data_IF_832822451453
#
_entry.id   IF_832822451453
#
_cell.length_a   1.000
_cell.length_b   1.000
_cell.length_c   1.000
_cell.angle_alpha   90.00
_cell.angle_beta   90.00
_cell.angle_gamma   90.00
#
_symmetry.space_group_name_H-M   'P 1'
#
loop_
_entity.id
_entity.type
_entity.pdbx_description
1 polymer ?
#
# COMPACT_ATOMS: atom_id res chain seq x y z
N UNK A 1 5.37 -9.24 -12.73
CA UNK A 1 5.83 -9.96 -11.28
C UNK A 1 5.36 -9.09 -10.25
N UNK A 2 5.59 -9.81 -9.22
CA UNK A 2 5.64 -8.85 -7.66
C UNK A 2 6.59 -9.61 -7.09
N UNK A 3 7.36 -9.02 -6.38
CA UNK A 3 7.73 -9.44 -5.21
C UNK A 3 7.62 -8.90 -3.98
N UNK A 4 6.85 -9.71 -3.15
CA UNK A 4 5.97 -9.96 -2.11
C UNK A 4 7.13 -10.29 -0.71
N UNK A 5 8.31 -10.79 -0.83
CA UNK A 5 9.19 -11.60 -0.04
C UNK A 5 8.95 -10.30 1.12
N UNK A 6 8.98 -11.29 2.31
CA UNK A 6 9.06 -10.71 3.40
C UNK A 6 9.94 -11.20 4.56
N UNK A 7 11.54 -11.75 4.40
CA UNK A 7 12.33 -11.98 5.30
C UNK A 7 13.14 -11.12 5.15
N UNK A 8 14.19 -10.88 5.84
CA UNK A 8 15.34 -10.06 6.26
C UNK A 8 16.12 -9.37 5.42
N UNK A 9 16.55 -10.37 4.10
CA UNK A 9 17.48 -9.61 3.28
C UNK A 9 16.35 -9.31 1.72
N UNK A 10 15.29 -8.69 1.96
CA UNK A 10 14.70 -7.91 0.79
C UNK A 10 15.49 -7.31 -0.46
N UNK A 11 16.16 -6.23 0.49
CA UNK A 11 16.84 -5.84 -1.05
C UNK A 11 17.64 -6.29 -1.43
N UNK A 12 18.68 -7.31 -1.11
CA UNK A 12 19.19 -8.14 -1.84
C UNK A 12 18.75 -9.44 -2.66
N UNK A 13 17.38 -9.73 -2.36
CA UNK A 13 16.34 -10.52 -3.48
C UNK A 13 15.70 -9.61 -4.45
N UNK A 14 15.58 -8.37 -4.08
CA UNK A 14 14.95 -7.83 -5.02
C UNK A 14 15.86 -7.21 -6.06
N UNK A 15 17.01 -6.92 -5.37
CA UNK A 15 18.35 -6.16 -6.78
C UNK A 15 18.63 -7.51 -7.64
N UNK A 16 18.47 -8.86 -7.22
CA UNK A 16 18.90 -9.97 -8.05
C UNK A 16 17.37 -10.51 -8.50
N UNK A 17 16.28 -10.03 -8.59
CA UNK A 17 15.41 -10.08 -9.16
C UNK A 17 15.49 -9.17 -10.30
N UNK A 18 15.46 -8.30 -10.03
CA UNK A 18 15.61 -6.67 -11.43
C UNK A 18 17.13 -7.59 -12.04
N UNK A 19 17.48 -7.66 -11.64
CA UNK A 19 19.16 -8.18 -13.10
C UNK A 19 18.44 -8.95 -13.89
N UNK A 20 17.29 -9.92 -13.00
CA UNK A 20 17.06 -11.19 -14.21
C UNK A 20 15.51 -10.75 -14.59
N UNK A 21 15.06 -10.10 -14.09
CA UNK A 21 13.68 -10.00 -14.24
C UNK A 21 13.49 -9.08 -16.11
N UNK A 22 12.91 -9.91 -16.95
CA UNK A 22 12.89 -9.23 -18.09
C UNK A 22 10.75 -8.69 -18.51
N UNK A 23 10.63 -8.34 -17.33
CA UNK A 23 8.92 -8.17 -16.73
C UNK A 23 8.80 -7.34 -16.31
N UNK A 24 7.81 -6.06 -16.38
CA UNK A 24 7.70 -5.40 -15.35
C UNK A 24 7.49 -6.26 -14.14
N UNK A 25 8.54 -5.46 -12.74
CA UNK A 25 8.72 -5.88 -11.51
C UNK A 25 7.53 -4.70 -10.57
N UNK A 26 6.36 -5.81 -9.67
CA UNK A 26 6.28 -4.46 -8.52
C UNK A 26 6.09 -5.01 -7.30
N UNK A 27 6.14 -4.06 -6.40
CA UNK A 27 6.43 -4.31 -5.03
C UNK A 27 5.57 -3.79 -4.19
N UNK A 28 5.17 -4.55 -2.99
CA UNK A 28 4.46 -3.67 -1.79
C UNK A 28 5.72 -3.26 -0.73
N UNK A 29 6.00 -1.73 -0.97
CA UNK A 29 6.94 -1.19 0.07
C UNK A 29 6.51 -1.27 1.59
N UNK A 30 5.19 -1.05 1.91
CA UNK A 30 4.71 -1.78 3.40
C UNK A 30 4.97 -2.70 4.02
N UNK A 31 5.78 -3.80 3.25
CA UNK A 31 5.98 -5.10 3.99
C UNK A 31 6.99 -4.61 3.90
N UNK A 32 8.52 -4.22 3.07
CA UNK A 32 9.80 -3.54 3.83
C UNK A 32 9.91 -2.25 5.01
N UNK A 33 8.96 -1.75 4.66
CA UNK A 33 8.87 -0.64 5.99
C UNK A 33 8.39 -1.60 7.59
N UNK A 34 7.45 -2.54 7.11
CA UNK A 34 7.17 -3.08 8.70
C UNK A 34 7.93 -3.82 8.97
N UNK A 35 9.08 -4.61 7.80
CA UNK A 35 10.31 -5.45 8.58
C UNK A 35 11.31 -4.65 9.01
N UNK A 36 11.94 -3.54 7.99
CA UNK A 36 12.28 -2.55 8.85
C UNK A 36 12.28 -1.97 10.30
N UNK A 37 11.00 -1.52 10.62
CA UNK A 37 10.55 -0.75 11.66
C UNK A 37 10.20 -2.25 12.62
N UNK A 38 10.13 -3.45 12.36
CA UNK A 38 10.24 -4.52 13.53
C UNK A 38 8.71 -4.59 14.17
N UNK A 39 8.26 -3.40 14.10
CA UNK A 39 6.70 -3.86 14.36
C UNK A 39 5.51 -3.23 13.62
N UNK A 40 4.51 -3.43 13.14
CA UNK A 40 3.63 -2.46 12.65
C UNK A 40 3.16 -0.95 12.78
N UNK A 41 3.33 -0.70 14.38
CA UNK A 41 3.06 0.30 15.37
C UNK A 41 3.95 1.23 15.05
N UNK A 42 5.47 0.77 14.94
CA UNK A 42 6.35 1.64 14.78
C UNK A 42 6.65 2.27 13.24
N UNK A 43 6.08 2.00 12.16
CA UNK A 43 5.89 2.24 10.82
C UNK A 43 5.96 3.99 10.98
N UNK A 44 6.70 4.79 11.04
CA UNK A 44 6.54 6.09 10.37
C UNK A 44 5.69 6.76 8.91
N UNK A 45 5.83 7.51 8.63
CA UNK A 45 5.67 8.02 7.38
C UNK A 45 6.88 8.03 6.63
N UNK A 46 7.89 8.60 7.56
CA UNK A 46 9.71 8.90 6.74
C UNK A 46 10.02 7.48 6.51
N UNK A 47 9.95 6.45 7.08
CA UNK A 47 10.15 5.29 7.36
C UNK A 47 9.87 4.40 5.87
N UNK A 48 8.25 4.42 5.74
CA UNK A 48 7.58 4.09 4.07
C UNK A 48 8.02 5.20 2.86
N UNK A 49 8.33 6.13 2.90
CA UNK A 49 8.26 7.00 1.72
C UNK A 49 10.38 6.96 1.87
N UNK A 50 11.40 6.87 2.23
CA UNK A 50 12.67 6.66 2.09
C UNK A 50 12.63 4.50 1.78
N UNK A 51 11.84 3.67 2.26
CA UNK A 51 11.88 2.34 1.35
C UNK A 51 10.99 2.25 -0.01
N UNK A 52 10.14 3.14 0.03
CA UNK A 52 9.40 3.40 -1.28
C UNK A 52 10.42 3.95 -2.39
N UNK A 53 11.47 5.35 -2.31
CA UNK A 53 12.01 5.79 -2.67
C UNK A 53 13.50 4.82 -3.29
N UNK A 54 13.54 4.02 -2.16
CA UNK A 54 15.18 2.80 -2.17
C UNK A 54 14.46 2.08 -3.21
N UNK A 55 12.88 1.34 -3.01
CA UNK A 55 12.76 0.44 -4.28
C UNK A 55 12.25 1.00 -5.56
N UNK A 56 12.06 2.28 -5.41
CA UNK A 56 11.60 3.28 -7.33
C UNK A 56 13.61 3.06 -7.71
N UNK A 57 13.89 3.53 -7.09
CA UNK A 57 15.66 4.26 -7.67
C UNK A 57 16.35 2.61 -7.90
N UNK A 58 16.10 1.48 -7.07
CA UNK A 58 15.90 0.01 -7.21
C UNK A 58 15.91 -0.81 -8.91
N UNK A 59 14.71 0.18 -9.12
CA UNK A 59 13.90 -0.35 -10.58
C UNK A 59 12.63 -0.95 -10.71
N UNK A 60 12.28 -1.27 -9.53
CA UNK A 60 10.93 -1.26 -9.41
C UNK A 60 9.94 -0.41 -10.86
N UNK A 61 8.81 -1.42 -11.28
CA UNK A 61 7.93 -0.83 -12.10
C UNK A 61 6.76 -0.15 -11.97
N UNK A 62 6.63 -1.01 -10.79
CA UNK A 62 4.72 -0.72 -10.10
C UNK A 62 4.78 -0.78 -8.77
N UNK A 63 4.33 0.14 -7.54
CA UNK A 63 3.59 -0.59 -6.45
C UNK A 63 2.92 -0.30 -5.82
N UNK A 64 2.34 -1.08 -5.22
CA UNK A 64 0.92 -1.29 -4.44
C UNK A 64 0.95 -0.39 -3.39
N UNK A 65 0.39 0.69 -3.82
CA UNK A 65 -0.18 1.63 -2.48
C UNK A 65 -1.43 1.58 -1.61
N UNK A 66 -1.72 1.29 -0.24
CA UNK A 66 -2.39 0.67 0.36
C UNK A 66 -3.48 2.22 0.88
N UNK A 67 -3.44 3.49 0.06
CA UNK A 67 -4.18 4.43 0.59
C UNK A 67 -5.55 4.72 0.88
N UNK A 68 -6.35 3.47 0.31
CA UNK A 68 -7.81 4.02 0.06
C UNK A 68 -8.44 3.28 1.20
N UNK A 69 -7.93 2.72 2.32
CA UNK A 69 -8.33 2.61 3.85
C UNK A 69 -8.19 3.74 4.41
N UNK A 70 -9.68 4.13 5.02
CA UNK A 70 -9.69 5.25 6.10
C UNK A 70 -10.16 5.02 7.14
N UNK A 71 -10.36 5.85 8.18
CA UNK A 71 -10.92 5.44 10.00
C UNK A 71 -12.25 5.16 9.54
N UNK A 72 -12.88 5.85 8.55
CA UNK A 72 -14.08 5.87 8.36
C UNK A 72 -14.99 4.27 7.97
N UNK A 73 -14.07 3.42 7.69
CA UNK A 73 -14.02 1.98 7.18
C UNK A 73 -14.21 0.75 8.26
N UNK A 74 -13.79 1.35 9.43
CA UNK A 74 -13.82 0.46 10.83
C UNK A 74 -15.79 0.15 10.77
N UNK A 75 -16.01 1.39 11.13
CA UNK A 75 -17.69 0.26 11.51
C UNK A 75 -18.46 -0.40 10.11
N UNK A 76 -17.75 -0.07 8.68
CA UNK A 76 -18.14 -0.86 7.84
C UNK A 76 -17.50 -2.53 7.62
N UNK A 77 -16.08 -2.35 8.56
CA UNK A 77 -15.46 -4.01 8.08
C UNK A 77 -16.19 -5.25 9.39
N UNK A 78 -16.73 -4.34 10.60
CA UNK A 78 -17.01 -4.84 11.50
C UNK A 78 -18.18 -5.65 11.57
N UNK A 79 -19.25 -5.24 10.46
CA UNK A 79 -20.48 -5.63 10.03
C UNK A 79 -20.28 -7.18 8.55
N UNK A 80 -18.81 -6.90 8.59
CA UNK A 80 -18.60 -8.23 7.70
C UNK A 80 -18.26 -9.90 8.57
N UNK A 81 -18.65 -10.89 7.10
CA UNK A 81 -18.69 -12.27 7.61
C UNK A 81 -16.73 -12.48 8.33
N UNK A 82 -15.75 -12.18 7.16
CA UNK A 82 -15.00 -12.01 7.11
C UNK A 82 -14.01 -10.81 7.06
N UNK A 83 -14.02 -9.86 7.69
CA UNK A 83 -13.23 -8.60 8.00
C UNK A 83 -12.52 -8.09 6.82
N UNK A 84 -10.90 -7.92 7.31
CA UNK A 84 -10.22 -7.73 6.44
C UNK A 84 -9.36 -8.83 6.20
N UNK A 85 -8.78 -9.32 4.71
CA UNK A 85 -8.04 -10.22 4.59
C UNK A 85 -6.82 -9.92 3.71
N UNK A 86 -6.50 -8.34 3.30
CA UNK A 86 -5.92 -7.94 2.61
C UNK A 86 -4.45 -7.93 3.73
N UNK A 87 -3.05 -8.44 3.72
CA UNK A 87 -2.20 -8.26 4.57
C UNK A 87 -1.72 -6.55 4.68
N UNK A 88 -1.40 -6.12 3.75
CA UNK A 88 -1.03 -4.50 3.96
C UNK A 88 -2.53 -3.49 4.48
N UNK A 89 -3.34 -4.19 4.10
CA UNK A 89 -4.89 -3.63 4.64
C UNK A 89 -4.97 -3.83 5.68
N UNK A 90 -4.49 -4.71 6.80
CA UNK A 90 -4.55 -5.34 7.95
C UNK A 90 -3.80 -4.55 8.67
N UNK A 91 -2.25 -4.36 8.08
CA UNK A 91 -0.71 -3.38 8.71
C UNK A 91 -1.74 -2.24 8.96
N UNK A 92 -2.31 -1.04 7.78
CA UNK A 92 -2.79 0.12 8.07
C UNK A 92 -3.43 -0.13 9.25
N UNK A 93 -4.70 -0.54 9.17
CA UNK A 93 -5.79 -0.99 10.20
C UNK A 93 -5.25 -1.06 11.68
N UNK A 94 -4.44 -1.60 11.51
CA UNK A 94 -3.67 -2.14 12.90
C UNK A 94 -2.86 -0.23 13.98
N UNK A 95 -2.15 -0.30 12.53
CA UNK A 95 -1.42 1.47 13.30
C UNK A 95 -2.35 2.19 13.32
N UNK A 96 -3.59 2.57 12.49
CA UNK A 96 -4.57 3.61 12.75
C UNK A 96 -5.11 3.42 13.66
N UNK A 97 -5.66 1.85 14.57
CA UNK A 97 -6.02 1.94 15.63
C UNK A 97 -5.26 1.81 16.53
N UNK A 98 -4.06 1.81 16.82
CA UNK A 98 -2.86 2.08 17.49
C UNK A 98 -2.56 3.65 17.85
N UNK A 99 -2.31 4.24 17.33
CA UNK A 99 -2.22 5.64 17.25
C UNK A 99 -3.51 6.48 17.01
N UNK A 100 -4.62 5.90 16.86
CA UNK A 100 -6.03 6.59 17.01
C UNK A 100 -5.59 8.08 15.18
N UNK A 101 -5.22 7.56 14.70
CA UNK A 101 -5.09 8.56 13.31
C UNK A 101 -5.24 7.99 12.02
N UNK A 102 -5.19 8.96 11.58
CA UNK A 102 -6.22 8.95 9.58
C UNK A 102 -4.79 7.79 8.96
N UNK A 103 -4.97 6.95 8.08
CA UNK A 103 -4.01 6.20 7.28
C UNK A 103 -3.28 7.40 6.50
N UNK A 104 -1.50 7.39 7.33
CA UNK A 104 -0.58 8.13 6.76
C UNK A 104 -0.54 7.97 5.33
N UNK A 105 -0.62 6.90 4.89
CA UNK A 105 -0.78 6.93 2.78
C UNK A 105 -1.28 7.68 2.55
N UNK A 106 -2.84 7.84 3.01
CA UNK A 106 -4.05 8.58 2.32
C UNK A 106 -3.59 10.20 2.71
N UNK A 107 -3.08 10.40 3.94
CA UNK A 107 -2.99 11.78 4.37
C UNK A 107 -1.11 12.64 3.42
N UNK A 108 -0.71 11.79 3.36
CA UNK A 108 0.58 12.14 2.63
C UNK A 108 0.64 11.39 1.36
N UNK A 109 -0.46 11.04 0.52
CA UNK A 109 -0.21 10.19 -0.68
C UNK A 109 0.40 11.19 -2.07
N UNK A 110 0.04 12.74 -1.69
CA UNK A 110 0.85 13.54 -2.91
C UNK A 110 2.54 13.65 -2.49
N UNK A 111 3.02 13.35 -1.66
CA UNK A 111 4.69 12.89 -1.42
C UNK A 111 5.00 11.75 -1.93
N UNK A 112 4.19 10.54 -1.66
CA UNK A 112 4.39 9.82 -2.51
C UNK A 112 4.19 9.43 -4.15
N UNK A 113 3.08 10.39 -4.48
CA UNK A 113 2.82 10.66 -6.41
C UNK A 113 4.15 11.01 -6.93
N UNK A 114 5.05 12.51 -6.15
CA UNK A 114 5.97 12.94 -6.01
C UNK A 114 7.46 11.69 -6.48
N UNK A 115 7.60 10.68 -5.63
CA UNK A 115 8.33 9.55 -5.62
C UNK A 115 8.35 9.56 -6.81
N UNK A 116 6.93 8.99 -6.84
CA UNK A 116 7.02 8.04 -8.20
C UNK A 116 6.54 8.59 -9.46
N UNK A 117 6.64 9.67 -9.66
CA UNK A 117 7.01 10.88 -10.65
C UNK A 117 8.40 11.20 -11.06
N UNK A 118 9.11 11.10 -10.13
CA UNK A 118 10.70 11.15 -10.11
C UNK A 118 11.29 9.95 -10.83
N UNK A 119 10.61 8.77 -10.48
CA UNK A 119 11.11 7.63 -11.07
C UNK A 119 9.95 6.93 -11.66
N UNK A 120 9.25 7.89 -12.32
CA UNK A 120 8.44 6.87 -13.33
C UNK A 120 7.98 5.48 -12.90
N UNK A 121 7.72 5.30 -11.84
CA UNK A 121 6.85 4.58 -10.87
C UNK A 121 5.39 4.24 -10.98
N UNK A 122 4.68 3.42 -11.83
CA UNK A 122 3.07 3.64 -11.72
C UNK A 122 2.31 2.81 -10.51
N UNK A 123 1.72 3.96 -9.93
CA UNK A 123 0.86 3.03 -9.04
C UNK A 123 0.16 2.94 -9.12
N UNK A 124 0.25 1.11 -8.05
CA UNK A 124 -1.06 0.54 -8.23
C UNK A 124 -1.99 0.55 -6.94
N UNK A 125 -3.02 1.58 -7.20
CA UNK A 125 -3.69 1.94 -5.53
C UNK A 125 -4.10 0.40 -5.49
N UNK A 126 -3.89 -0.13 -4.48
CA UNK A 126 -4.48 -1.43 -3.37
C UNK A 126 -5.74 -1.62 -2.93
N UNK A 127 -6.60 -2.53 -3.23
CA UNK A 127 -7.80 -3.09 -2.66
C UNK A 127 -7.57 -3.66 -1.14
N UNK A 128 -7.61 -2.91 -0.10
CA UNK A 128 -7.72 -3.80 1.37
C UNK A 128 -8.89 -4.24 1.66
N UNK A 129 -10.30 -3.79 1.47
CA UNK A 129 -11.56 -3.93 2.20
C UNK A 129 -11.85 -4.85 0.62
N UNK A 130 -11.13 -5.75 -0.41
CA UNK A 130 -11.51 -6.97 -0.68
C UNK A 130 -12.29 -7.83 -0.27
N UNK A 131 -13.43 -8.19 -1.03
CA UNK A 131 -14.08 -9.81 0.52
C UNK A 131 -13.37 -10.92 -0.13
N UNK A 132 -13.15 -11.86 0.80
CA UNK A 132 -12.79 -13.29 1.18
C UNK A 132 -13.69 -14.57 0.60
N UNK A 133 -15.45 -14.16 0.66
CA UNK A 133 -16.13 -14.78 1.01
C UNK A 133 -17.80 -13.84 0.18
N UNK A 134 -18.17 -14.44 -0.62
CA UNK A 134 -19.68 -14.18 -1.30
C UNK A 134 -20.76 -13.33 -0.71
N UNK A 135 -20.92 -13.68 1.02
CA UNK A 135 -21.35 -12.50 1.42
C UNK A 135 -21.04 -10.97 1.65
N UNK A 136 -19.73 -10.88 1.91
CA UNK A 136 -19.07 -10.08 1.87
C UNK A 136 -18.60 -8.78 0.67
N UNK A 137 -19.01 -9.60 -0.47
CA UNK A 137 -19.21 -9.46 -1.89
C UNK A 137 -19.92 -7.69 -2.33
N UNK A 138 -19.41 -7.17 -2.89
CA UNK A 138 -20.10 -5.88 -2.82
C UNK A 138 -20.96 -4.94 -1.94
N UNK A 139 -19.83 -5.38 -0.46
CA UNK A 139 -20.51 -4.46 0.37
C UNK A 139 -19.70 -3.09 0.44
N UNK A 140 -20.32 -2.45 1.67
CA UNK A 140 -20.78 -1.27 1.83
C UNK A 140 -18.52 -0.62 2.07
N UNK A 141 -18.09 -1.58 2.52
CA UNK A 141 -16.55 -1.67 3.22
C UNK A 141 -15.78 -0.97 1.66
N UNK A 142 -16.01 -2.48 1.08
CA UNK A 142 -15.68 -2.66 -0.51
C UNK A 142 -15.77 -1.15 -0.88
N UNK A 143 -16.96 -1.01 -1.34
CA UNK A 143 -17.55 0.20 -2.10
C UNK A 143 -17.17 1.31 -1.95
N UNK A 144 -17.00 1.48 -0.57
CA UNK A 144 -16.18 3.12 -0.06
C UNK A 144 -14.75 2.76 0.04
N UNK A 145 -14.15 1.86 0.14
CA UNK A 145 -12.73 1.97 -0.32
C UNK A 145 -12.91 2.33 -2.08
N UNK A 146 -13.48 1.30 -2.47
CA UNK A 146 -13.40 2.07 -4.59
C UNK A 146 -13.56 3.45 -4.27
N UNK A 147 -14.21 3.92 -4.08
CA UNK A 147 -14.85 5.62 -3.89
C UNK A 147 -13.31 6.27 -3.83
N UNK A 148 -12.73 5.64 -2.59
CA UNK A 148 -11.82 6.64 -2.08
C UNK A 148 -10.29 6.18 -2.70
N UNK A 149 -10.21 5.40 -3.54
CA UNK A 149 -9.03 4.84 -4.70
C UNK A 149 -9.37 5.75 -5.91
N UNK A 150 -10.87 5.94 -6.03
CA UNK A 150 -11.35 7.32 -7.35
C UNK A 150 -10.63 7.80 -7.15
N UNK A 151 -11.17 9.05 -6.01
CA UNK A 151 -10.24 10.24 -5.71
C UNK A 151 -8.82 10.50 -5.66
N UNK A 152 -8.42 9.27 -5.10
CA UNK A 152 -6.61 9.30 -5.28
C UNK A 152 -6.02 8.99 -6.12
N UNK A 153 -6.67 7.80 -7.48
CA UNK A 153 -6.31 8.22 -8.59
C UNK A 153 -6.32 9.28 -9.75
N UNK A 154 -7.39 10.38 -9.34
CA UNK A 154 -7.90 11.74 -10.04
C UNK A 154 -6.78 12.73 -9.04
N UNK A 155 -6.64 12.41 -8.13
CA UNK A 155 -5.42 13.14 -7.43
C UNK A 155 -3.68 12.74 -8.25
N UNK A 156 -3.24 11.86 -8.10
CA UNK A 156 -2.08 11.01 -8.73
C UNK A 156 -2.02 11.81 -9.91
N UNK A 157 -3.32 11.45 -10.99
CA UNK A 157 -3.28 11.98 -12.38
C UNK A 157 -2.90 13.96 -12.55
N UNK A 158 -3.41 14.58 -11.43
CA UNK A 158 -3.17 15.97 -11.30
C UNK A 158 -1.97 16.03 -11.03
N UNK A 159 -0.81 15.32 -10.41
CA UNK A 159 0.59 15.71 -9.85
C UNK A 159 1.45 14.83 -11.25
N UNK A 160 1.05 14.39 -11.89
CA UNK A 160 1.92 13.51 -12.93
C UNK A 160 1.58 14.80 -14.56
N UNK A 161 0.92 15.54 -14.64
CA UNK A 161 0.55 16.84 -15.28
C UNK A 161 1.82 17.37 -15.21
#
# INVERSE_FOLDING_TARGET
MMDLSTSSDVDKIRKKIIKKCNVPLGAVSLYQAAIEAGEIKKITKDLYLEVFEKQARDGINFATVHAGVTRKSFPLIEKRVMKCVSRGGSFLLEWMKHHNKENFLYEHFDEIVEIAKKYDVTLSLGDKLRPRCLADAMDKAQIQELKNLGKLSDRAKKGFR
#
